data_IF_418268458318
#
_entry.id   IF_418268458318
#
_cell.length_a   1.000
_cell.length_b   1.000
_cell.length_c   1.000
_cell.angle_alpha   90.00
_cell.angle_beta   90.00
_cell.angle_gamma   90.00
#
_symmetry.space_group_name_H-M   'P 1'
#
loop_
_entity.id
_entity.type
_entity.pdbx_description
1 polymer ?
#
# COMPACT_ATOMS: atom_id res chain seq x y z
N UNK A 1 11.47 8.15 -1.19
CA UNK A 1 10.92 8.95 -1.79
C UNK A 1 9.85 9.15 -2.16
N UNK A 2 9.04 8.26 -2.49
CA UNK A 2 7.43 8.41 -2.78
C UNK A 2 6.46 9.05 -1.53
N UNK A 3 6.94 8.79 -0.20
CA UNK A 3 6.01 9.09 1.01
C UNK A 3 6.13 10.66 0.82
N UNK A 4 7.42 11.16 0.21
CA UNK A 4 7.38 12.46 -0.24
C UNK A 4 7.14 13.41 -1.74
N UNK A 5 6.80 12.11 -2.09
CA UNK A 5 6.42 12.44 -3.37
C UNK A 5 7.22 13.34 -4.46
N UNK A 6 7.94 12.54 -4.60
CA UNK A 6 9.63 12.64 -4.91
C UNK A 6 9.62 11.94 -6.24
N UNK A 7 9.89 12.15 -7.40
CA UNK A 7 10.07 11.22 -8.80
C UNK A 7 8.66 10.49 -8.72
N UNK A 8 7.49 10.21 -8.37
CA UNK A 8 6.32 9.98 -8.36
C UNK A 8 6.46 8.98 -9.80
N UNK A 9 6.16 9.52 -11.00
CA UNK A 9 6.25 9.27 -11.98
C UNK A 9 7.23 8.57 -12.60
N UNK A 10 8.30 7.99 -11.95
CA UNK A 10 9.16 7.31 -12.25
C UNK A 10 9.37 5.70 -11.59
N UNK A 11 8.94 6.25 -10.48
CA UNK A 11 8.95 5.28 -8.62
C UNK A 11 7.92 4.54 -9.00
N UNK A 12 6.56 4.88 -8.89
CA UNK A 12 5.30 4.44 -8.75
C UNK A 12 5.14 3.34 -9.92
N UNK A 13 5.48 3.48 -11.00
CA UNK A 13 5.90 1.60 -11.53
C UNK A 13 6.30 0.91 -10.91
N UNK A 14 7.78 1.10 -10.89
CA UNK A 14 8.51 0.03 -10.10
C UNK A 14 7.96 -0.45 -8.69
N UNK A 15 7.52 0.53 -7.86
CA UNK A 15 6.93 0.14 -6.29
C UNK A 15 5.79 -0.75 -7.02
N UNK A 16 4.80 -0.82 -7.44
CA UNK A 16 3.76 -1.51 -8.14
C UNK A 16 4.15 -2.94 -8.46
N UNK A 17 5.29 -2.97 -9.28
CA UNK A 17 5.92 -4.19 -9.63
C UNK A 17 6.74 -5.07 -8.38
N UNK A 18 7.40 -4.14 -7.99
CA UNK A 18 7.88 -4.62 -6.20
C UNK A 18 6.31 -5.32 -5.22
N UNK A 19 5.00 -4.81 -5.24
CA UNK A 19 4.38 -4.96 -4.35
C UNK A 19 3.18 -5.68 -5.07
N UNK A 20 2.96 -5.82 -6.07
CA UNK A 20 2.33 -7.04 -6.99
C UNK A 20 2.83 -8.17 -6.66
N UNK A 21 3.98 -8.68 -6.43
CA UNK A 21 4.63 -10.19 -5.87
C UNK A 21 4.50 -10.23 -4.10
N UNK A 22 5.04 -9.12 -3.02
CA UNK A 22 4.72 -9.09 -1.85
C UNK A 22 4.08 -7.77 -1.99
N UNK A 23 2.52 -7.52 -1.53
CA UNK A 23 2.17 -6.54 -0.49
C UNK A 23 2.93 -6.17 0.76
N UNK A 24 3.85 -6.82 1.28
CA UNK A 24 4.12 -6.65 2.61
C UNK A 24 5.65 -6.57 2.51
N UNK A 25 6.14 -6.43 1.06
CA UNK A 25 7.81 -5.61 0.87
C UNK A 25 8.32 -4.37 1.57
N UNK A 26 9.28 -5.11 2.56
CA UNK A 26 9.73 -3.36 3.52
C UNK A 26 10.46 -2.89 2.16
N UNK A 27 9.97 -1.79 2.76
CA UNK A 27 11.03 -0.47 2.16
C UNK A 27 12.20 -0.07 3.24
N UNK A 28 12.31 0.81 3.84
CA UNK A 28 13.26 2.08 4.71
C UNK A 28 12.73 1.70 6.19
N UNK A 29 11.62 1.45 6.16
CA UNK A 29 11.06 1.07 7.98
C UNK A 29 10.29 -0.48 8.65
N UNK A 30 9.77 -0.75 7.96
CA UNK A 30 8.73 -1.37 8.02
C UNK A 30 8.18 -2.28 7.14
N UNK A 31 7.80 -3.86 7.48
CA UNK A 31 7.25 -4.43 6.63
C UNK A 31 5.78 -3.79 6.10
N UNK A 32 5.53 -3.87 4.57
CA UNK A 32 4.14 -2.69 4.08
C UNK A 32 4.56 -0.97 4.24
N UNK A 33 5.64 -0.56 4.79
CA UNK A 33 5.40 0.86 4.67
C UNK A 33 5.55 1.40 2.99
N UNK A 34 6.09 0.77 1.98
CA UNK A 34 6.09 1.03 0.40
C UNK A 34 4.88 0.74 0.19
N UNK A 35 4.26 0.25 0.64
CA UNK A 35 2.61 -0.16 0.14
C UNK A 35 1.65 0.94 1.08
N UNK A 36 2.11 1.54 2.24
CA UNK A 36 1.30 2.86 2.72
C UNK A 36 1.73 4.09 2.25
N UNK A 37 3.34 3.95 1.37
CA UNK A 37 3.59 5.10 0.88
C UNK A 37 3.12 5.31 -0.30
N UNK A 38 2.86 4.25 -1.31
CA UNK A 38 2.29 4.37 -2.67
C UNK A 38 0.74 4.14 -2.36
N UNK A 39 -0.08 4.05 -1.25
CA UNK A 39 -1.63 3.81 -1.20
C UNK A 39 -1.71 5.37 -0.83
N UNK A 40 -1.09 6.18 -0.36
CA UNK A 40 -1.10 7.49 0.05
C UNK A 40 -0.65 8.90 -0.73
N UNK A 41 -0.22 8.32 -2.01
CA UNK A 41 -0.02 8.94 -3.21
C UNK A 41 -1.62 9.82 -3.68
N UNK A 42 -1.63 11.04 -4.05
CA UNK A 42 -2.88 11.36 -4.77
C UNK A 42 -3.50 10.89 -5.81
N UNK A 43 -4.53 11.41 -6.18
CA UNK A 43 -5.46 10.41 -7.11
C UNK A 43 -4.64 10.46 -8.32
N UNK A 44 -4.57 11.69 -8.99
CA UNK A 44 -3.54 12.06 -9.81
C UNK A 44 -2.22 11.52 -10.54
N UNK A 45 -1.73 10.91 -9.47
CA UNK A 45 -0.71 9.97 -9.44
C UNK A 45 -0.53 8.56 -10.26
N UNK A 46 -2.45 8.63 -9.98
CA UNK A 46 -2.48 6.88 -10.82
C UNK A 46 -3.33 6.56 -12.18
N UNK A 47 -3.04 8.22 -12.72
CA UNK A 47 -3.84 8.45 -13.97
C UNK A 47 -3.63 7.90 -15.21
N UNK A 48 -1.98 7.02 -15.40
CA UNK A 48 -1.28 6.65 -16.12
C UNK A 48 -0.91 5.57 -15.88
N UNK A 49 -1.77 4.46 -14.90
CA UNK A 49 -1.60 3.26 -14.05
C UNK A 49 -2.74 2.41 -13.78
N UNK A 50 -4.06 2.77 -14.65
CA UNK A 50 -5.50 2.05 -14.13
C UNK A 50 -5.12 0.83 -13.93
N UNK A 51 -4.47 -0.42 -15.14
CA UNK A 51 -4.43 -1.65 -14.99
C UNK A 51 -3.78 -2.18 -13.41
N UNK A 52 -2.78 -1.15 -13.23
CA UNK A 52 -1.57 -1.75 -12.50
C UNK A 52 -2.41 -1.53 -10.96
N UNK A 53 -3.41 -0.37 -10.78
CA UNK A 53 -4.20 0.06 -9.74
C UNK A 53 -5.02 -1.00 -9.63
N UNK A 54 -5.45 -1.78 -10.67
CA UNK A 54 -6.75 -2.75 -10.77
C UNK A 54 -6.05 -3.91 -10.04
N UNK A 55 -4.96 -4.35 -10.18
CA UNK A 55 -4.55 -5.49 -9.48
C UNK A 55 -4.04 -5.43 -8.15
N UNK A 56 -3.44 -4.11 -8.11
CA UNK A 56 -3.67 -3.59 -6.49
C UNK A 56 -4.38 -3.74 -6.25
N UNK A 57 -5.33 -3.33 -6.52
CA UNK A 57 -6.68 -3.61 -5.49
C UNK A 57 -6.92 -4.62 -5.32
N UNK A 58 -7.42 -6.22 -6.39
CA UNK A 58 -7.13 -7.36 -6.22
C UNK A 58 -6.46 -8.32 -5.45
N UNK A 59 -5.03 -7.90 -5.26
CA UNK A 59 -3.69 -8.28 -4.29
C UNK A 59 -4.25 -7.89 -3.23
N UNK A 60 -4.79 -6.83 -3.13
CA UNK A 60 -5.28 -6.05 -1.59
C UNK A 60 -6.51 -6.36 -0.90
N UNK A 61 -7.78 -7.04 -1.83
CA UNK A 61 -8.70 -7.70 -1.13
C UNK A 61 -8.66 -9.47 -0.70
N UNK A 62 -7.68 -9.98 -1.21
CA UNK A 62 -6.98 -10.90 -1.23
C UNK A 62 -6.16 -11.13 0.31
N UNK A 63 -5.22 -9.85 0.31
CA UNK A 63 -4.59 -9.71 1.37
C UNK A 63 -6.03 -9.94 2.85
N UNK A 64 -6.70 -8.95 2.66
CA UNK A 64 -7.43 -8.49 4.10
C UNK A 64 -8.50 -9.58 4.09
N UNK A 65 -8.59 -10.24 3.16
CA UNK A 65 -9.53 -11.27 3.44
C UNK A 65 -8.80 -12.46 4.25
N UNK A 66 -7.52 -12.80 3.93
CA UNK A 66 -6.93 -13.73 4.32
C UNK A 66 -6.09 -13.44 5.95
N UNK A 67 -5.89 -12.17 6.10
CA UNK A 67 -5.58 -11.93 7.01
C UNK A 67 -6.12 -11.72 8.43
N UNK A 68 -6.03 -12.40 9.75
CA UNK A 68 -6.73 -12.37 10.83
C UNK A 68 -7.22 -11.26 11.42
N UNK A 69 -8.35 -10.81 12.05
CA UNK A 69 -9.11 -9.86 12.71
C UNK A 69 -7.50 -9.11 13.01
N UNK A 70 -7.50 -7.72 13.81
CA UNK A 70 -6.59 -6.97 14.20
C UNK A 70 -6.48 -7.45 15.40
N UNK A 71 -5.62 -7.86 16.51
CA UNK A 71 -5.06 -7.60 17.48
C UNK A 71 -5.77 -6.57 18.69
N UNK A 72 -6.40 -6.33 19.41
CA UNK A 72 -6.91 -5.46 19.78
C UNK A 72 -6.04 -4.91 20.84
N UNK A 73 -4.90 -5.64 21.12
CA UNK A 73 -3.94 -5.02 21.79
C UNK A 73 -2.90 -4.34 21.21
N UNK A 74 -3.08 -4.79 19.51
CA UNK A 74 -2.29 -3.17 19.18
C UNK A 74 -2.44 -1.57 19.33
N UNK A 75 -1.00 -1.36 19.80
CA UNK A 75 -0.89 0.21 20.13
C UNK A 75 -1.22 0.97 18.65
N UNK A 76 -2.11 2.33 18.96
CA UNK A 76 -1.98 3.04 17.74
C UNK A 76 -0.74 3.12 16.69
N UNK A 77 0.08 3.36 17.49
CA UNK A 77 1.65 3.39 16.37
C UNK A 77 2.15 2.35 15.91
N UNK A 78 1.51 1.09 15.58
CA UNK A 78 2.15 -0.38 15.39
C UNK A 78 1.97 -0.12 14.06
N UNK A 79 2.89 -0.55 13.32
CA UNK A 79 2.66 -0.53 11.49
C UNK A 79 2.43 -1.39 11.18
N UNK A 80 1.72 -2.30 11.60
CA UNK A 80 0.78 -3.71 11.22
C UNK A 80 -0.86 -2.86 11.19
N UNK A 81 -1.08 -2.23 11.94
CA UNK A 81 -2.46 -1.57 12.14
C UNK A 81 -2.11 -0.10 11.33
N UNK A 82 -1.62 0.43 10.82
CA UNK A 82 -1.16 1.60 10.38
C UNK A 82 -0.99 1.33 8.52
N UNK A 83 -0.47 -0.33 8.23
CA UNK A 83 -0.89 -0.88 7.53
C UNK A 83 -2.48 -1.42 6.73
N UNK A 84 -3.04 -1.79 7.51
CA UNK A 84 -4.22 -2.29 7.49
C UNK A 84 -5.38 -1.39 7.28
N UNK A 85 -5.27 -0.13 8.60
CA UNK A 85 -6.08 1.04 8.20
C UNK A 85 -5.99 1.56 6.90
N UNK A 86 -4.59 1.68 6.21
CA UNK A 86 -4.47 2.51 4.90
C UNK A 86 -4.87 1.64 3.65
N UNK A 87 -4.63 0.47 3.98
CA UNK A 87 -5.24 -0.35 2.88
C UNK A 87 -6.56 -0.95 2.73
N UNK A 88 -7.36 -0.56 4.13
CA UNK A 88 -8.91 -0.54 4.03
C UNK A 88 -9.73 0.70 3.46
N UNK A 89 -8.39 2.15 3.65
CA UNK A 89 -9.42 3.00 3.41
C UNK A 89 -9.37 3.47 1.91
N UNK A 90 -7.50 2.87 1.45
CA UNK A 90 -8.20 3.12 -0.16
C UNK A 90 -8.68 1.90 -0.84
N UNK A 91 -9.42 0.54 -0.59
CA UNK A 91 -10.45 0.05 -0.72
C UNK A 91 -11.53 0.59 -0.73
N UNK A 92 -11.49 1.44 0.18
CA UNK A 92 -13.31 2.60 0.08
C UNK A 92 -13.42 3.27 -0.85
N UNK A 93 -12.59 4.05 -1.07
CA UNK A 93 -12.27 4.83 -2.39
C UNK A 93 -12.69 4.35 -3.67
#
# INVERSE_FOLDING_TARGET
>A
MLGQQIAVPALLPLALHVLLQDPLAEGDYYPGDLLVNVLGLPEPSWSGLPAERGQLVSVLTELVASSPPLDPGLKPRDPARLVRDTVLRFLSR
#
